data_IF_153134165553
#
_entry.id   IF_153134165553
#
_cell.length_a   1.000
_cell.length_b   1.000
_cell.length_c   1.000
_cell.angle_alpha   90.00
_cell.angle_beta   90.00
_cell.angle_gamma   90.00
#
_symmetry.space_group_name_H-M   'P 1'
#
loop_
_entity.id
_entity.type
_entity.pdbx_description
1 polymer ?
#
# COMPACT_ATOMS: atom_id res chain seq x y z
N UNK A 1 73.27 56.03 -14.55
CA UNK A 1 73.70 55.21 -13.18
C UNK A 1 72.70 55.13 -12.74
N UNK A 2 71.82 53.84 -12.27
CA UNK A 2 70.86 53.65 -11.55
C UNK A 2 69.45 53.86 -12.15
N UNK A 3 68.64 52.79 -11.86
CA UNK A 3 67.46 52.17 -12.18
C UNK A 3 66.45 52.42 -11.22
N UNK A 4 65.08 52.96 -11.55
CA UNK A 4 64.12 52.23 -10.52
C UNK A 4 62.95 52.07 -11.65
N UNK A 5 62.63 51.13 -11.54
CA UNK A 5 61.11 49.90 -12.30
C UNK A 5 60.25 50.55 -11.76
N UNK A 6 59.11 51.20 -11.79
CA UNK A 6 57.80 50.98 -10.99
C UNK A 6 56.88 50.45 -11.77
N UNK A 7 56.38 49.31 -12.40
CA UNK A 7 54.99 49.01 -12.99
C UNK A 7 54.01 49.68 -12.21
N UNK A 8 53.41 50.50 -12.70
CA UNK A 8 51.58 50.87 -12.44
C UNK A 8 50.53 50.46 -13.46
N UNK A 9 50.02 48.87 -12.93
CA UNK A 9 48.98 47.79 -13.68
C UNK A 9 47.83 48.92 -12.89
N UNK A 10 47.15 49.53 -14.64
CA UNK A 10 46.01 50.03 -14.02
C UNK A 10 44.91 49.35 -14.15
N UNK A 11 44.08 49.03 -12.57
CA UNK A 11 43.28 48.06 -12.12
C UNK A 11 41.80 49.44 -12.70
N UNK A 12 41.30 48.43 -14.60
CA UNK A 12 40.21 49.21 -14.42
C UNK A 12 39.01 48.33 -14.30
N UNK A 13 38.46 48.55 -13.22
CA UNK A 13 36.67 48.19 -12.99
C UNK A 13 36.24 48.14 -14.00
N UNK A 14 35.79 46.77 -13.98
CA UNK A 14 34.77 46.33 -14.52
C UNK A 14 33.51 45.63 -13.74
N UNK A 15 33.29 46.83 -13.10
CA UNK A 15 31.96 46.56 -12.42
C UNK A 15 30.32 46.19 -13.40
N UNK A 16 30.45 45.07 -13.95
CA UNK A 16 29.16 45.09 -14.68
C UNK A 16 29.08 43.17 -15.18
N UNK A 17 29.54 42.12 -13.83
CA UNK A 17 28.85 41.27 -13.71
C UNK A 17 28.04 41.00 -13.14
N UNK A 18 27.59 41.99 -11.83
CA UNK A 18 27.29 41.07 -10.10
C UNK A 18 25.76 41.15 -10.33
N UNK A 19 25.16 41.64 -11.47
CA UNK A 19 23.29 41.67 -11.59
C UNK A 19 22.96 40.27 -12.60
N UNK A 20 23.81 40.37 -13.73
CA UNK A 20 23.40 39.23 -14.47
C UNK A 20 23.74 37.80 -13.62
N UNK A 21 24.71 37.52 -12.95
CA UNK A 21 25.02 36.40 -12.29
C UNK A 21 24.27 36.33 -11.41
N UNK A 22 23.75 37.22 -10.71
CA UNK A 22 22.70 37.37 -9.35
C UNK A 22 21.45 36.76 -9.71
N UNK A 23 20.87 37.47 -11.26
CA UNK A 23 19.60 37.08 -11.74
C UNK A 23 19.85 35.55 -12.22
N UNK A 24 21.04 35.74 -12.88
CA UNK A 24 21.37 33.81 -13.36
C UNK A 24 20.89 32.96 -11.93
N UNK A 25 21.54 33.29 -10.97
CA UNK A 25 21.89 32.47 -9.93
C UNK A 25 20.24 32.22 -9.39
N UNK A 26 19.27 33.34 -8.43
CA UNK A 26 18.15 33.25 -8.47
C UNK A 26 17.17 33.01 -9.48
N UNK A 27 17.44 33.34 -10.87
CA UNK A 27 16.30 32.24 -11.82
C UNK A 27 16.89 30.83 -11.54
N UNK A 28 18.29 30.10 -11.55
CA UNK A 28 18.21 28.67 -11.60
C UNK A 28 17.94 28.32 -9.87
N UNK A 29 17.71 29.47 -8.72
CA UNK A 29 17.03 28.84 -7.52
C UNK A 29 15.31 28.66 -7.24
N UNK A 30 14.69 29.30 -8.84
CA UNK A 30 13.58 29.35 -8.77
C UNK A 30 12.80 28.58 -9.65
N UNK A 31 13.83 27.12 -10.11
CA UNK A 31 13.51 26.10 -11.11
C UNK A 31 13.61 24.95 -9.77
N UNK A 32 13.48 24.85 -9.12
CA UNK A 32 13.51 23.11 -8.06
C UNK A 32 11.93 22.86 -8.80
N UNK A 33 11.98 21.69 -9.70
CA UNK A 33 10.75 21.64 -10.22
C UNK A 33 9.77 20.64 -9.05
N UNK A 34 8.88 20.78 -9.33
CA UNK A 34 7.84 20.17 -8.33
C UNK A 34 8.08 18.72 -8.73
N UNK A 35 8.83 17.91 -7.49
CA UNK A 35 8.44 16.34 -7.43
C UNK A 35 7.15 15.92 -7.26
N UNK A 36 6.52 14.77 -8.13
CA UNK A 36 5.51 14.09 -7.87
C UNK A 36 5.70 12.53 -7.91
N UNK A 37 5.03 11.90 -7.11
CA UNK A 37 5.12 10.41 -6.49
C UNK A 37 3.43 9.93 -6.51
N UNK A 38 2.90 8.75 -7.13
CA UNK A 38 1.91 8.39 -7.02
C UNK A 38 1.85 7.13 -6.44
N UNK A 39 1.25 6.93 -5.23
CA UNK A 39 1.35 5.49 -4.19
C UNK A 39 -0.22 4.90 -4.96
N UNK A 40 -0.44 3.63 -4.98
CA UNK A 40 -1.47 2.91 -4.61
C UNK A 40 -1.30 1.44 -3.83
N UNK A 41 -2.52 1.72 -3.42
CA UNK A 41 -3.11 0.90 -2.13
C UNK A 41 -3.66 0.06 -2.72
N UNK A 42 -3.94 -1.31 -2.49
CA UNK A 42 -4.45 -2.77 -2.53
C UNK A 42 -5.02 -3.05 -1.50
N UNK A 43 -6.14 -3.85 -1.41
CA UNK A 43 -6.96 -4.81 0.11
C UNK A 43 -6.19 -6.24 0.32
N UNK A 44 -6.62 -6.94 0.31
CA UNK A 44 -6.25 -8.54 1.28
C UNK A 44 -6.56 -9.20 -0.01
N UNK A 45 -4.84 -9.40 -0.37
CA UNK A 45 -5.00 -11.40 -1.06
C UNK A 45 -4.74 -12.34 -0.09
N UNK A 46 -6.39 -12.56 -0.47
CA UNK A 46 -6.54 -13.75 -0.13
C UNK A 46 -6.73 -14.78 -1.35
N UNK A 47 -6.23 -16.39 -0.84
CA UNK A 47 -5.85 -17.69 -1.27
C UNK A 47 -7.07 -18.72 -0.83
N UNK A 48 -7.66 -19.03 -1.18
CA UNK A 48 -8.52 -19.82 -0.80
C UNK A 48 -8.44 -21.29 -1.77
N UNK A 49 -9.11 -22.57 -1.07
CA UNK A 49 -8.27 -23.65 -1.91
C UNK A 49 -8.94 -23.91 -3.56
N UNK A 50 -10.49 -23.31 -3.51
CA UNK A 50 -10.73 -23.28 -4.64
C UNK A 50 -10.17 -22.25 -5.36
N UNK A 51 -9.69 -21.34 -5.51
CA UNK A 51 -8.31 -20.47 -5.64
C UNK A 51 -7.37 -20.96 -6.18
N UNK A 52 -6.55 -22.13 -5.28
CA UNK A 52 -5.45 -22.85 -5.13
C UNK A 52 -5.93 -24.10 -7.01
N UNK A 53 -7.15 -24.54 -6.73
CA UNK A 53 -7.26 -25.88 -7.21
C UNK A 53 -7.45 -25.36 -8.47
N UNK A 54 -8.15 -23.90 -9.40
CA UNK A 54 -7.99 -23.10 -10.63
C UNK A 54 -6.92 -23.04 -11.04
N UNK A 55 -5.84 -22.50 -9.91
CA UNK A 55 -4.92 -22.08 -10.71
C UNK A 55 -3.84 -23.61 -11.02
N UNK A 56 -4.21 -24.94 -11.23
CA UNK A 56 -3.48 -25.97 -11.44
C UNK A 56 -3.07 -26.10 -12.42
N UNK A 57 -1.83 -26.35 -13.15
CA UNK A 57 -1.41 -26.71 -14.21
C UNK A 57 -0.60 -28.20 -14.57
N UNK A 58 -0.66 -28.39 -15.55
CA UNK A 58 0.69 -29.75 -15.58
C UNK A 58 1.87 -29.69 -14.89
N UNK A 59 2.38 -28.43 -15.21
CA UNK A 59 4.00 -28.20 -14.24
C UNK A 59 3.68 -27.39 -13.00
N UNK A 60 2.77 -27.20 -11.97
CA UNK A 60 2.73 -26.25 -11.13
C UNK A 60 1.41 -24.95 -10.91
N UNK A 61 1.73 -23.86 -10.46
CA UNK A 61 0.00 -23.13 -10.56
C UNK A 61 0.59 -21.96 -11.43
N UNK A 62 -0.80 -21.45 -12.07
CA UNK A 62 -0.56 -20.33 -12.48
C UNK A 62 -1.73 -19.12 -12.42
N UNK A 63 -1.44 -18.03 -11.99
CA UNK A 63 -2.37 -17.08 -11.63
C UNK A 63 -2.54 -15.74 -12.31
N UNK A 64 -1.49 -15.45 -13.29
CA UNK A 64 -0.94 -14.63 -14.17
C UNK A 64 -2.16 -13.86 -14.61
N UNK A 65 -3.93 -14.96 -14.95
CA UNK A 65 -4.92 -14.38 -15.17
C UNK A 65 -5.68 -13.65 -14.03
N UNK A 66 -5.23 -13.73 -12.64
CA UNK A 66 -6.06 -13.25 -11.78
C UNK A 66 -6.13 -11.80 -11.79
N UNK A 67 -4.55 -11.64 -12.70
CA UNK A 67 -4.45 -9.87 -12.13
C UNK A 67 -4.25 -9.52 -13.94
N UNK A 68 -4.41 -9.72 -14.90
CA UNK A 68 -4.39 -9.65 -16.43
C UNK A 68 -5.62 -8.23 -16.63
N UNK A 69 -6.24 -7.69 -16.11
CA UNK A 69 -7.36 -6.76 -16.19
C UNK A 69 -6.91 -5.77 -15.44
N UNK A 70 -6.48 -5.36 -14.33
CA UNK A 70 -5.76 -4.49 -13.73
C UNK A 70 -4.09 -4.60 -13.80
N UNK A 71 -3.10 -4.99 -13.81
CA UNK A 71 -2.26 -4.80 -14.23
C UNK A 71 -1.81 -3.33 -15.28
N UNK A 72 -2.33 -2.56 -16.11
CA UNK A 72 -1.86 -1.64 -16.21
C UNK A 72 -2.15 -0.69 -15.61
N UNK A 73 -3.31 -0.79 -14.89
CA UNK A 73 -3.72 0.31 -14.06
C UNK A 73 -2.43 0.13 -12.67
N UNK A 74 -2.35 -0.69 -12.14
CA UNK A 74 -1.19 -0.71 -10.76
C UNK A 74 0.19 -0.09 -11.80
N UNK A 75 0.24 -0.79 -12.62
CA UNK A 75 1.86 -0.46 -13.36
C UNK A 75 2.16 1.32 -13.31
N UNK A 76 0.91 2.00 -13.47
CA UNK A 76 0.85 3.30 -13.56
C UNK A 76 1.31 4.05 -12.47
N UNK A 77 1.29 3.60 -10.95
CA UNK A 77 1.27 3.77 -9.40
C UNK A 77 3.46 3.87 -9.74
N UNK A 78 3.75 4.74 -9.01
CA UNK A 78 5.52 4.70 -8.99
C UNK A 78 6.00 3.40 -7.65
N UNK A 79 5.04 3.33 -7.08
CA UNK A 79 5.40 2.89 -5.64
C UNK A 79 3.77 1.75 -5.63
N UNK A 80 2.96 0.48 -5.91
CA UNK A 80 2.00 -0.53 -5.02
C UNK A 80 1.90 -1.20 -4.41
N UNK A 81 1.31 -0.87 -2.87
CA UNK A 81 1.73 -1.54 -2.17
C UNK A 81 0.30 -2.58 -1.75
N UNK A 82 0.41 -3.82 -1.19
CA UNK A 82 -0.75 -5.02 -1.22
C UNK A 82 -0.44 -5.83 0.12
N UNK A 83 -1.80 -5.57 0.97
CA UNK A 83 -1.78 -6.55 2.25
C UNK A 83 -2.01 -8.06 2.05
N UNK A 84 -0.40 -8.84 1.89
CA UNK A 84 -0.71 -10.43 1.58
C UNK A 84 -0.63 -11.02 2.92
N UNK A 85 -2.48 -11.56 2.53
CA UNK A 85 -3.24 -12.32 3.70
C UNK A 85 -2.88 -13.39 3.67
N UNK A 86 -1.91 -14.22 3.42
CA UNK A 86 -1.46 -15.45 3.18
C UNK A 86 -0.21 -15.94 3.90
N UNK A 87 0.23 -17.28 4.03
CA UNK A 87 1.62 -17.62 4.46
C UNK A 87 1.97 -18.12 2.39
N UNK A 88 3.48 -18.23 2.25
CA UNK A 88 4.03 -18.75 1.61
C UNK A 88 4.76 -19.86 2.51
N UNK A 89 3.72 -20.98 2.68
CA UNK A 89 4.32 -21.97 3.76
C UNK A 89 4.83 -23.11 3.33
N UNK A 90 4.93 -23.34 1.60
CA UNK A 90 5.20 -24.06 1.15
C UNK A 90 4.36 -25.60 1.06
N UNK A 91 4.34 -26.85 0.05
CA UNK A 91 3.82 -27.37 0.73
C UNK A 91 3.14 -28.42 1.89
N UNK A 92 2.20 -28.73 2.17
CA UNK A 92 1.12 -29.13 1.42
C UNK A 92 0.55 -27.62 1.31
N UNK A 93 0.13 -26.56 0.32
CA UNK A 93 -0.91 -25.63 0.05
C UNK A 93 -2.49 -26.13 0.77
N UNK A 94 -3.32 -25.07 1.14
CA UNK A 94 -4.08 -24.99 1.72
C UNK A 94 -5.05 -23.64 1.57
N UNK A 95 -6.17 -23.58 1.42
CA UNK A 95 -6.94 -22.40 2.00
C UNK A 95 -7.30 -22.07 3.09
N UNK A 96 -8.37 -21.34 3.55
CA UNK A 96 -8.88 -21.76 5.29
C UNK A 96 -9.17 -22.68 5.48
N UNK A 97 -9.25 -22.78 7.44
CA UNK A 97 -8.67 -21.60 8.17
C UNK A 97 -7.21 -21.60 8.08
N UNK A 98 -6.30 -22.38 7.25
CA UNK A 98 -5.07 -22.25 7.43
C UNK A 98 -4.45 -21.95 6.50
N UNK A 99 -4.22 -20.81 5.73
CA UNK A 99 -3.64 -20.65 4.85
C UNK A 99 -1.79 -20.80 4.36
N UNK A 100 -1.73 -21.64 2.94
CA UNK A 100 -0.19 -21.79 2.43
C UNK A 100 -0.67 -21.51 1.14
N UNK A 101 -0.36 -20.49 0.21
CA UNK A 101 0.00 -19.90 -0.92
C UNK A 101 0.93 -20.88 -1.71
N UNK A 102 1.11 -21.34 -2.88
CA UNK A 102 1.79 -21.25 -3.92
C UNK A 102 2.59 -20.29 -4.18
N UNK A 103 3.98 -20.63 -4.53
CA UNK A 103 4.78 -19.37 -4.38
C UNK A 103 4.80 -18.48 -5.92
N UNK A 104 4.09 -19.17 -6.59
CA UNK A 104 3.67 -18.53 -7.33
C UNK A 104 2.32 -17.51 -8.06
N UNK A 105 1.92 -17.48 -6.79
CA UNK A 105 1.09 -16.53 -6.54
C UNK A 105 1.75 -14.89 -6.08
N UNK A 106 3.05 -15.11 -5.48
CA UNK A 106 3.57 -14.11 -5.32
C UNK A 106 4.06 -13.23 -6.70
N UNK A 107 4.65 -14.55 -7.50
CA UNK A 107 4.94 -14.21 -8.94
C UNK A 107 4.01 -13.37 -9.64
N UNK A 108 2.73 -13.80 -9.49
CA UNK A 108 1.55 -12.89 -10.36
C UNK A 108 1.93 -11.77 -9.58
N UNK A 109 1.82 -11.77 -8.77
CA UNK A 109 1.64 -10.19 -7.60
C UNK A 109 2.78 -9.33 -8.15
N UNK A 110 3.47 -9.79 -7.73
CA UNK A 110 4.50 -8.89 -8.69
C UNK A 110 4.54 -8.47 -9.91
N UNK A 111 4.27 -9.70 -10.64
CA UNK A 111 4.08 -9.42 -12.72
C UNK A 111 2.96 -8.80 -12.56
N UNK A 112 1.92 -8.29 -11.98
CA UNK A 112 0.80 -7.24 -11.68
C UNK A 112 1.27 -6.00 -11.59
N UNK A 113 2.60 -5.54 -11.12
CA UNK A 113 2.97 -4.50 -10.59
C UNK A 113 2.99 -4.26 -9.18
N UNK A 114 3.09 -5.00 -8.34
CA UNK A 114 2.52 -4.53 -6.94
C UNK A 114 4.31 -5.33 -6.11
N UNK A 115 5.22 -3.26 -5.80
CA UNK A 115 6.57 -2.99 -5.00
C UNK A 115 6.13 -4.29 -4.02
N UNK A 116 5.46 -3.40 -3.15
CA UNK A 116 5.51 -3.26 -1.68
C UNK A 116 4.57 -4.38 -1.23
N UNK A 117 4.73 -5.43 0.02
CA UNK A 117 3.65 -6.25 0.53
C UNK A 117 4.21 -5.73 2.09
N UNK A 118 2.94 -5.31 2.65
CA UNK A 118 2.37 -5.75 4.23
C UNK A 118 2.49 -7.25 4.74
N UNK A 119 2.99 -7.47 6.00
CA UNK A 119 2.51 -9.02 6.43
C UNK A 119 2.35 -9.17 7.82
N UNK A 120 2.09 -8.32 8.39
CA UNK A 120 1.57 -7.86 9.84
C UNK A 120 0.01 -7.79 9.69
N UNK A 121 -0.60 -9.53 9.49
CA UNK A 121 -1.97 -9.35 9.54
C UNK A 121 -2.63 -10.84 10.29
N UNK A 122 -3.71 -11.13 10.67
CA UNK A 122 -3.79 -11.99 10.91
C UNK A 122 -3.58 -13.64 11.13
N UNK A 123 -3.44 -13.67 9.75
CA UNK A 123 -3.01 -14.96 8.73
C UNK A 123 -1.80 -15.54 8.94
N UNK A 124 -0.70 -14.14 9.28
CA UNK A 124 1.31 -14.17 8.77
C UNK A 124 1.69 -15.75 9.72
N UNK A 125 0.51 -16.24 10.60
CA UNK A 125 0.90 -17.50 11.37
C UNK A 125 0.61 -18.97 10.59
N UNK A 126 0.02 -18.75 9.43
CA UNK A 126 -0.98 -20.10 9.69
C UNK A 126 -0.55 -21.14 9.46
N UNK A 127 0.78 -21.36 9.23
CA UNK A 127 1.94 -22.34 9.25
C UNK A 127 3.01 -22.44 9.82
N UNK A 128 2.42 -21.63 11.03
CA UNK A 128 3.57 -21.65 12.31
C UNK A 128 4.63 -20.61 11.78
N UNK A 129 5.64 -21.06 12.85
CA UNK A 129 7.09 -20.61 12.70
C UNK A 129 7.64 -20.31 11.37
N UNK A 130 7.34 -21.79 10.83
CA UNK A 130 8.29 -21.87 9.48
C UNK A 130 7.34 -21.85 8.28
N UNK A 131 6.20 -21.51 8.52
CA UNK A 131 5.53 -20.70 7.79
C UNK A 131 5.86 -19.00 7.34
N UNK A 132 5.91 -18.53 8.87
CA UNK A 132 5.73 -17.09 8.89
C UNK A 132 7.54 -16.90 8.16
N UNK A 133 8.50 -17.64 8.76
CA UNK A 133 10.03 -17.92 8.10
C UNK A 133 10.21 -17.94 6.76
N UNK A 134 9.34 -19.21 6.22
CA UNK A 134 9.60 -19.21 4.64
C UNK A 134 8.99 -17.80 3.88
N UNK A 135 7.62 -17.43 4.39
CA UNK A 135 7.08 -16.49 3.87
C UNK A 135 8.11 -14.99 3.51
N UNK A 136 9.35 -14.73 4.73
CA UNK A 136 9.68 -13.80 4.79
C UNK A 136 10.84 -14.40 3.71
N UNK A 137 11.83 -15.43 3.81
CA UNK A 137 12.47 -16.28 3.04
C UNK A 137 12.42 -16.11 1.30
N UNK A 138 10.96 -16.25 1.14
CA UNK A 138 10.60 -16.33 -0.55
C UNK A 138 10.24 -14.76 -0.59
N UNK A 139 9.63 -13.81 -0.01
CA UNK A 139 10.05 -12.42 -0.38
C UNK A 139 11.09 -11.58 -0.23
N UNK A 140 12.02 -11.94 0.42
CA UNK A 140 13.18 -11.53 0.23
C UNK A 140 14.24 -11.97 -0.98
N UNK A 141 13.95 -12.99 -1.44
CA UNK A 141 14.41 -13.94 -2.09
C UNK A 141 13.89 -13.52 -3.60
N UNK A 142 12.73 -13.13 -4.05
CA UNK A 142 12.07 -12.35 -5.33
C UNK A 142 12.27 -10.77 -4.70
N UNK A 143 13.08 -10.51 -3.81
CA UNK A 143 13.63 -8.83 -3.46
C UNK A 143 12.51 -8.16 -3.50
N UNK A 144 11.06 -8.80 -3.09
CA UNK A 144 10.24 -7.82 -2.42
C UNK A 144 10.32 -6.99 -1.32
N UNK A 145 10.11 -5.56 -1.31
CA UNK A 145 10.50 -5.09 -0.54
C UNK A 145 9.02 -5.41 0.88
N UNK A 146 9.12 -6.25 2.10
CA UNK A 146 8.17 -6.06 3.25
C UNK A 146 8.38 -5.74 4.49
N UNK A 147 7.36 -6.05 4.71
CA UNK A 147 7.17 -5.04 6.59
C UNK A 147 6.08 -5.68 7.39
N UNK A 148 6.09 -5.71 8.54
CA UNK A 148 5.45 -6.34 9.79
C UNK A 148 5.92 -7.45 10.31
N UNK A 149 5.94 -8.53 9.53
CA UNK A 149 7.08 -9.57 9.96
C UNK A 149 8.51 -10.03 9.75
N UNK A 150 9.34 -10.75 10.68
CA UNK A 150 10.91 -10.41 11.03
C UNK A 150 11.15 -11.95 11.83
N UNK A 151 11.86 -12.59 11.46
CA UNK A 151 12.89 -13.31 11.44
C UNK A 151 13.62 -13.55 13.15
N UNK A 152 13.42 -11.97 13.70
CA UNK A 152 13.75 -11.81 14.95
C UNK A 152 14.09 -10.45 15.14
N UNK A 153 14.76 -9.88 16.23
CA UNK A 153 14.35 -8.35 16.77
C UNK A 153 15.49 -7.92 16.04
N UNK A 154 16.83 -8.68 15.45
CA UNK A 154 18.11 -7.27 15.26
C UNK A 154 17.54 -7.45 13.53
N UNK A 155 17.03 -8.44 12.96
CA UNK A 155 16.35 -8.31 11.12
C UNK A 155 15.05 -7.25 11.75
N UNK A 156 14.33 -7.29 12.65
CA UNK A 156 13.37 -6.03 12.61
C UNK A 156 13.88 -4.83 13.03
N UNK A 157 15.06 -4.63 14.04
CA UNK A 157 15.11 -3.25 14.36
C UNK A 157 16.15 -2.72 12.71
N UNK A 158 16.88 -3.33 12.43
CA UNK A 158 17.43 -2.81 10.82
C UNK A 158 16.86 -2.40 9.78
N UNK A 159 15.76 -3.51 9.77
CA UNK A 159 14.23 -2.84 8.58
C UNK A 159 13.26 -2.30 8.80
N UNK A 160 13.13 -2.07 9.87
CA UNK A 160 11.96 -1.07 10.30
C UNK A 160 12.05 -0.10 11.40
N UNK A 161 11.37 1.25 10.78
CA UNK A 161 10.30 1.25 9.45
C UNK A 161 11.24 0.54 7.98
N UNK A 162 10.25 0.65 7.46
CA UNK A 162 10.58 0.35 6.07
C UNK A 162 10.27 1.87 5.38
N UNK A 163 11.53 2.16 4.34
CA UNK A 163 11.85 3.54 3.75
C UNK A 163 11.69 3.11 2.65
N UNK A 164 10.89 3.94 1.09
CA UNK A 164 10.78 3.73 -0.02
C UNK A 164 11.51 5.06 -0.41
N UNK A 165 12.82 5.19 -1.46
CA UNK A 165 12.87 6.47 -2.09
C UNK A 165 12.97 6.35 -3.38
N UNK A 166 12.25 7.29 -3.92
CA UNK A 166 11.21 6.96 -5.51
C UNK A 166 10.99 8.87 -5.55
N UNK A 167 11.39 8.82 -7.09
CA UNK A 167 11.08 10.35 -7.12
C UNK A 167 11.27 11.51 -6.53
N UNK A 168 12.33 11.26 -5.81
CA UNK A 168 13.25 12.00 -4.72
C UNK A 168 11.92 12.51 -3.64
N UNK A 169 11.66 11.55 -3.16
CA UNK A 169 10.88 11.30 -2.20
C UNK A 169 11.16 10.09 -1.13
N UNK A 170 11.20 10.44 -0.01
CA UNK A 170 11.68 9.59 1.16
C UNK A 170 10.04 9.26 1.93
N UNK A 171 9.23 7.96 2.23
CA UNK A 171 8.50 7.45 2.02
C UNK A 171 8.65 6.45 3.37
N UNK A 172 7.98 6.78 4.73
CA UNK A 172 8.55 5.66 5.93
C UNK A 172 6.89 4.79 5.88
N UNK A 173 6.71 3.76 5.34
CA UNK A 173 5.63 2.57 6.07
C UNK A 173 6.31 2.01 7.47
N UNK A 174 4.85 1.71 7.74
CA UNK A 174 4.63 1.07 9.11
C UNK A 174 3.92 0.12 8.91
N UNK A 175 3.60 -0.91 9.47
CA UNK A 175 2.32 -2.31 9.40
C UNK A 175 2.09 -2.57 10.74
N UNK A 176 0.96 -2.70 11.27
CA UNK A 176 0.89 -3.43 12.40
C UNK A 176 -1.05 -4.44 12.34
N UNK A 177 -0.68 -5.46 13.06
CA UNK A 177 -1.99 -6.18 13.56
C UNK A 177 -2.88 -6.80 14.40
N UNK A 178 -3.63 -6.10 14.51
CA UNK A 178 -4.58 -6.58 15.59
C UNK A 178 -4.32 -7.74 16.37
N UNK A 179 -4.42 -8.58 15.83
CA UNK A 179 -4.06 -10.00 16.20
C UNK A 179 -3.41 -11.19 15.35
N UNK A 180 -3.44 -12.71 15.47
CA UNK A 180 -2.59 -13.54 14.82
C UNK A 180 -3.44 -14.74 15.33
N UNK A 181 -5.00 -14.81 15.26
CA UNK A 181 -5.45 -15.70 14.78
C UNK A 181 -5.71 -16.66 16.65
N UNK A 182 -5.12 -16.02 17.34
CA UNK A 182 -4.63 -16.89 18.49
C UNK A 182 -3.33 -17.62 18.78
N UNK A 183 -2.75 -17.57 17.66
CA UNK A 183 -1.22 -18.33 17.21
C UNK A 183 -0.42 -17.57 18.21
N UNK A 184 0.24 -17.58 18.41
CA UNK A 184 1.04 -16.72 19.59
C UNK A 184 2.36 -16.50 19.30
N UNK A 185 3.01 -15.28 18.73
CA UNK A 185 4.14 -15.14 17.95
C UNK A 185 5.27 -16.18 19.12
N UNK A 186 5.96 -16.40 19.10
CA UNK A 186 6.86 -17.44 19.67
C UNK A 186 8.69 -17.17 19.34
N UNK A 187 9.49 -16.44 20.03
CA UNK A 187 10.80 -15.65 19.58
C UNK A 187 11.57 -17.16 18.91
N UNK A 188 12.71 -16.58 18.11
CA UNK A 188 12.99 -15.68 17.64
C UNK A 188 12.21 -14.41 17.24
N UNK A 189 11.40 -15.43 16.11
CA UNK A 189 10.14 -14.34 15.47
C UNK A 189 9.45 -12.88 15.87
N UNK A 190 9.23 -11.76 15.32
CA UNK A 190 8.60 -10.60 15.51
C UNK A 190 7.40 -10.27 14.60
N UNK A 191 6.46 -10.04 15.26
CA UNK A 191 4.74 -9.48 14.47
C UNK A 191 4.60 -8.61 15.32
N UNK A 192 4.83 -7.03 14.31
CA UNK A 192 4.11 -6.22 14.52
C UNK A 192 2.74 -6.25 15.09
N UNK A 193 2.97 -6.05 16.49
CA UNK A 193 1.23 -6.20 16.70
C UNK A 193 0.63 -4.82 17.47
N UNK A 194 -0.60 -4.10 16.95
CA UNK A 194 -0.86 -3.35 17.65
C UNK A 194 -0.78 -2.56 18.92
N UNK A 195 -0.11 -1.64 18.85
CA UNK A 195 0.08 -1.49 20.54
C UNK A 195 0.91 0.00 20.21
N UNK A 196 0.27 0.81 21.12
CA UNK A 196 0.87 2.05 21.68
C UNK A 196 1.88 2.65 20.95
N UNK A 197 2.70 1.87 22.59
CA UNK A 197 4.33 2.03 22.66
C UNK A 197 5.19 1.50 21.86
N UNK A 198 4.46 0.26 21.20
CA UNK A 198 5.54 0.39 20.17
C UNK A 198 5.01 1.20 19.18
N UNK A 199 3.99 1.50 19.03
CA UNK A 199 3.78 2.16 17.65
C UNK A 199 4.57 3.75 17.73
N UNK A 200 4.63 3.78 18.80
CA UNK A 200 4.88 5.14 19.23
C UNK A 200 6.62 5.79 18.91
N UNK A 201 7.29 4.42 19.56
CA UNK A 201 9.15 3.94 19.57
C UNK A 201 8.91 3.80 17.68
N UNK A 202 8.60 3.38 16.70
CA UNK A 202 8.23 3.41 15.46
C UNK A 202 8.20 4.45 15.03
N UNK A 203 7.50 5.37 15.61
CA UNK A 203 7.62 6.44 14.99
C UNK A 203 8.10 7.78 14.97
N UNK A 204 8.12 7.58 15.90
CA UNK A 204 9.54 8.27 16.86
C UNK A 204 11.19 8.14 15.77
N UNK A 205 10.91 6.85 15.53
CA UNK A 205 12.27 6.18 14.74
C UNK A 205 12.30 6.37 13.50
N UNK A 206 10.87 6.61 12.87
CA UNK A 206 10.52 7.08 11.41
C UNK A 206 11.19 8.22 11.61
N UNK A 207 10.44 9.07 12.19
CA UNK A 207 10.49 10.75 11.89
C UNK A 207 12.40 11.18 12.20
N UNK A 208 13.24 10.88 13.13
CA UNK A 208 14.03 10.67 13.13
C UNK A 208 15.14 10.06 11.80
N UNK A 209 14.49 9.55 10.76
CA UNK A 209 14.99 9.98 10.12
C UNK A 209 14.69 10.79 8.52
N UNK A 210 14.19 11.97 8.88
CA UNK A 210 12.38 12.91 8.36
C UNK A 210 12.14 12.66 7.24
N UNK A 211 11.53 11.69 7.33
CA UNK A 211 10.87 11.36 5.95
C UNK A 211 10.15 12.48 5.22
N UNK A 212 9.44 12.45 4.24
CA UNK A 212 8.32 13.11 3.23
C UNK A 212 6.64 13.14 3.73
N UNK A 213 7.14 11.73 4.29
CA UNK A 213 5.97 11.38 4.77
C UNK A 213 5.46 9.93 5.52
N UNK A 214 5.07 9.86 6.74
CA UNK A 214 5.04 8.66 7.01
C UNK A 214 3.23 7.97 6.80
N UNK A 215 3.16 6.71 6.30
CA UNK A 215 1.74 5.74 6.29
C UNK A 215 2.03 4.90 6.91
N UNK A 216 0.79 4.95 7.95
CA UNK A 216 0.37 3.56 8.59
C UNK A 216 -0.39 2.27 8.09
N UNK A 217 -0.43 1.32 7.55
CA UNK A 217 -0.64 -0.01 6.88
C UNK A 217 -1.43 -0.51 8.38
N UNK A 218 -2.90 -0.37 8.37
CA UNK A 218 -3.40 -1.10 9.83
C UNK A 218 -3.48 -2.43 9.60
N UNK A 219 -3.49 -3.27 10.20
CA UNK A 219 -4.79 -4.44 10.21
C UNK A 219 -5.58 -4.68 11.09
N UNK A 220 -6.97 -4.18 11.30
CA UNK A 220 -7.58 -3.59 12.08
C UNK A 220 -9.20 -4.00 12.04
N UNK A 221 -9.74 -3.51 12.71
CA UNK A 221 -11.61 -3.62 12.88
C UNK A 221 -11.96 -4.77 13.09
N UNK A 222 -13.40 -5.03 12.61
CA UNK A 222 -14.38 -6.15 12.91
C UNK A 222 -14.34 -6.97 11.93
N UNK A 223 -14.42 -7.92 11.45
CA UNK A 223 -14.98 -8.60 10.00
C UNK A 223 -16.18 -8.36 9.87
N UNK A 224 -16.14 -8.20 8.31
CA UNK A 224 -17.65 -7.83 7.92
C UNK A 224 -18.29 -6.71 8.50
N UNK A 225 -17.97 -6.16 9.08
CA UNK A 225 -18.70 -4.55 9.35
C UNK A 225 -18.60 -3.30 8.21
N UNK A 226 -19.43 -3.23 7.57
CA UNK A 226 -19.06 -2.06 6.55
C UNK A 226 -18.45 -0.39 7.18
N UNK A 227 -19.03 -0.35 8.35
CA UNK A 227 -18.56 1.10 8.96
C UNK A 227 -17.48 0.16 9.94
N UNK A 228 -16.19 1.53 10.15
CA UNK A 228 -15.47 1.18 10.96
C UNK A 228 -15.79 1.43 12.61
N UNK A 229 -15.28 0.69 13.56
CA UNK A 229 -15.82 0.42 14.77
C UNK A 229 -15.07 1.87 15.57
N UNK A 230 -15.64 1.90 16.98
CA UNK A 230 -14.80 2.92 18.00
C UNK A 230 -13.19 3.22 17.75
N UNK A 231 -12.63 1.49 18.15
CA UNK A 231 -11.35 1.51 18.14
C UNK A 231 -10.57 1.93 16.86
N UNK A 232 -11.14 1.75 15.71
CA UNK A 232 -10.78 2.01 14.53
C UNK A 232 -10.59 3.53 14.78
N UNK A 233 -11.43 4.05 14.77
CA UNK A 233 -11.40 5.62 14.79
C UNK A 233 -10.78 6.47 15.77
N UNK A 234 -10.61 6.27 17.16
CA UNK A 234 -9.87 6.48 18.25
C UNK A 234 -8.31 5.95 18.01
N UNK A 235 -8.19 5.05 17.22
CA UNK A 235 -6.66 4.85 16.53
C UNK A 235 -6.06 5.89 15.56
N UNK A 236 -6.98 5.57 14.67
CA UNK A 236 -6.61 6.39 13.29
C UNK A 236 -6.59 8.52 14.29
N UNK A 237 -7.16 8.44 15.09
CA UNK A 237 -6.87 9.94 15.44
C UNK A 237 -5.36 9.79 16.58
N UNK A 238 -5.41 8.75 16.94
CA UNK A 238 -4.26 8.46 18.05
C UNK A 238 -3.25 8.61 17.17
N UNK A 239 -3.02 7.98 16.00
CA UNK A 239 -1.82 8.01 14.92
C UNK A 239 -1.52 9.36 14.23
N UNK A 240 -2.75 10.22 14.04
CA UNK A 240 -2.01 11.78 13.51
C UNK A 240 -2.14 12.35 14.31
N UNK A 241 -2.56 12.42 15.84
CA UNK A 241 -2.40 12.85 16.59
C UNK A 241 -0.42 13.28 17.22
N UNK A 242 0.19 12.01 16.90
CA UNK A 242 1.76 11.21 17.03
C UNK A 242 2.69 11.67 15.87
N UNK A 243 2.03 12.22 14.85
CA UNK A 243 2.91 12.77 13.02
C UNK A 243 2.95 11.30 12.73
N UNK A 244 2.03 10.41 12.65
CA UNK A 244 2.04 9.87 11.22
C UNK A 244 0.62 10.45 10.61
N UNK A 245 1.16 10.68 8.73
CA UNK A 245 0.59 11.69 8.13
C UNK A 245 -0.89 11.25 7.13
N UNK A 246 -0.30 10.10 6.29
CA UNK A 246 -1.77 8.86 5.83
C UNK A 246 -1.74 7.42 6.46
N UNK A 247 -3.37 6.83 6.99
CA UNK A 247 -3.76 5.58 7.41
C UNK A 247 -4.37 4.77 6.56
N UNK A 248 -3.83 3.66 6.56
CA UNK A 248 -4.59 2.91 4.89
C UNK A 248 -4.52 1.73 5.68
N UNK A 249 -6.38 1.15 5.72
CA UNK A 249 -6.92 0.06 6.66
C UNK A 249 -7.06 -1.23 5.90
N UNK A 250 -6.84 -2.26 6.49
CA UNK A 250 -7.25 -3.73 5.60
C UNK A 250 -7.74 -4.48 6.84
N UNK A 251 -8.22 -6.15 6.80
CA UNK A 251 -8.82 -6.43 7.61
C UNK A 251 -10.22 -6.65 7.68
N UNK A 252 -11.02 -5.68 7.36
CA UNK A 252 -12.78 -6.24 7.67
C UNK A 252 -13.35 -7.08 6.83
N UNK A 253 -12.67 -7.29 5.27
CA UNK A 253 -12.75 -8.22 4.41
C UNK A 253 -13.66 -7.47 3.28
N UNK A 254 -14.61 -6.57 4.21
CA UNK A 254 -15.23 -5.46 3.31
C UNK A 254 -14.60 -4.16 3.50
N UNK A 255 -15.36 -3.14 2.00
CA UNK A 255 -14.85 -2.13 1.91
C UNK A 255 -15.26 -1.18 3.15
N UNK A 256 -14.70 0.18 3.64
CA UNK A 256 -15.14 0.60 4.54
C UNK A 256 -14.70 2.13 3.91
N UNK A 257 -15.40 3.09 4.29
CA UNK A 257 -15.54 4.33 4.13
C UNK A 257 -14.16 5.11 4.28
N UNK A 258 -13.78 6.61 3.18
CA UNK A 258 -12.56 6.88 3.19
C UNK A 258 -13.00 8.44 3.82
N UNK A 259 -11.50 8.98 4.31
CA UNK A 259 -12.18 10.25 4.62
C UNK A 259 -10.35 10.81 4.40
N UNK A 260 -11.13 12.43 3.73
CA UNK A 260 -9.55 13.75 4.09
C UNK A 260 -10.06 14.39 5.25
N UNK A 261 -8.96 14.47 6.08
CA UNK A 261 -8.86 15.31 7.06
C UNK A 261 -8.22 16.39 7.30
N UNK A 262 -8.52 17.56 7.58
CA UNK A 262 -7.53 18.59 7.33
C UNK A 262 -7.00 18.26 9.12
N UNK A 263 -5.90 19.04 9.13
CA UNK A 263 -5.35 19.28 10.22
C UNK A 263 -4.82 21.25 10.08
N UNK A 264 -6.06 21.94 10.97
CA UNK A 264 -5.66 23.30 10.79
C UNK A 264 -4.11 23.73 11.31
N UNK A 265 -3.33 23.59 12.38
CA UNK A 265 -2.56 23.58 12.83
C UNK A 265 -1.15 23.57 11.90
N UNK A 266 -1.42 22.39 11.31
CA UNK A 266 -0.19 21.67 10.30
C UNK A 266 -0.26 22.43 8.89
N UNK A 267 -1.52 22.92 8.55
CA UNK A 267 -2.31 23.14 7.28
C UNK A 267 -1.79 21.88 6.68
N UNK A 268 -2.50 20.38 6.94
CA UNK A 268 -1.87 19.72 5.95
C UNK A 268 -3.34 18.39 5.81
N UNK A 269 -3.26 17.95 4.83
CA UNK A 269 -4.71 17.05 4.89
C UNK A 269 -3.81 15.44 5.13
N UNK A 270 -4.74 14.49 6.04
CA UNK A 270 -4.55 13.16 6.19
C UNK A 270 -5.30 13.05 5.41
N UNK A 271 -5.07 11.00 4.72
CA UNK A 271 -5.53 10.38 3.97
C UNK A 271 -6.21 9.55 5.46
N UNK A 272 -7.25 8.86 5.50
CA UNK A 272 -7.86 7.91 5.95
C UNK A 272 -8.48 6.99 5.23
N UNK A 273 -8.15 5.80 5.08
CA UNK A 273 -8.98 5.22 4.34
C UNK A 273 -8.90 3.26 5.85
N UNK A 274 -9.92 3.41 6.28
CA UNK A 274 -10.40 2.30 7.47
C UNK A 274 -10.57 0.55 6.78
N UNK A 275 -11.05 0.29 5.51
CA UNK A 275 -10.59 -0.96 5.11
C UNK A 275 -10.55 -0.67 3.65
N UNK A 276 -9.64 -1.45 2.63
CA UNK A 276 -9.69 -1.55 1.31
C UNK A 276 -10.29 -2.66 0.75
N UNK A 277 -10.87 -3.77 1.91
CA UNK A 277 -11.56 -4.97 1.36
C UNK A 277 -10.77 -6.11 0.73
N UNK A 278 -10.80 -6.90 0.49
CA UNK A 278 -10.64 -7.90 -0.51
C UNK A 278 -9.98 -7.61 -1.85
N UNK A 279 -8.70 -7.52 -2.28
CA UNK A 279 -8.54 -7.22 -3.63
C UNK A 279 -8.49 -8.82 -4.60
N UNK A 280 -8.91 -9.75 -4.37
CA UNK A 280 -8.75 -11.18 -4.46
C UNK A 280 -9.33 -12.23 -3.49
N UNK A 281 -10.28 -12.92 -3.40
CA UNK A 281 -10.79 -13.76 -2.43
C UNK A 281 -11.84 -14.68 -2.92
N UNK A 282 -12.33 -15.84 -2.78
CA UNK A 282 -12.94 -16.69 -2.69
C UNK A 282 -14.19 -16.54 -1.61
N UNK A 283 -14.39 -15.44 -0.20
CA UNK A 283 -15.00 -15.67 0.95
C UNK A 283 -16.27 -15.61 0.78
N UNK A 284 -17.23 -16.27 0.96
CA UNK A 284 -18.93 -16.48 0.63
C UNK A 284 -19.39 -15.41 1.61
N UNK A 285 -19.02 -14.67 2.39
CA UNK A 285 -19.78 -14.21 3.02
C UNK A 285 -20.13 -12.73 2.16
N UNK A 286 -21.14 -11.58 2.39
CA UNK A 286 -21.79 -10.69 1.66
C UNK A 286 -20.96 -9.39 1.82
N UNK A 287 -20.90 -8.81 0.51
CA UNK A 287 -19.75 -7.98 0.55
C UNK A 287 -18.14 -8.03 0.47
N UNK A 288 -17.79 -9.67 0.80
CA UNK A 288 -16.49 -9.63 0.64
C UNK A 288 -15.61 -10.33 -0.75
N UNK A 289 -16.88 -9.88 -1.89
CA UNK A 289 -16.31 -10.63 -3.23
C UNK A 289 -15.42 -8.95 -3.78
N UNK A 290 -15.17 -8.57 -3.59
CA UNK A 290 -14.55 -7.18 -4.24
C UNK A 290 -13.47 -6.28 -2.93
N UNK A 291 -13.50 -4.99 -3.61
CA UNK A 291 -12.29 -4.11 -2.83
C UNK A 291 -11.52 -3.03 -3.61
N UNK A 292 -11.30 -2.33 -2.46
CA UNK A 292 -10.89 -0.81 -3.38
C UNK A 292 -9.37 -1.04 -3.81
N UNK A 293 -8.55 -0.34 -5.38
CA UNK A 293 -7.34 -0.11 -5.36
C UNK A 293 -7.77 1.96 -5.05
N UNK A 294 -6.72 2.00 -4.01
CA UNK A 294 -6.34 3.46 -3.66
C UNK A 294 -5.61 4.29 -4.02
N UNK A 295 -5.69 5.18 -4.82
CA UNK A 295 -4.59 6.00 -5.61
C UNK A 295 -4.34 7.59 -4.53
N UNK A 296 -3.31 8.06 -4.08
CA UNK A 296 -2.79 8.88 -3.84
C UNK A 296 -1.58 9.23 -4.23
N UNK A 297 -1.68 10.81 -4.57
CA UNK A 297 -0.46 11.50 -5.56
C UNK A 297 0.06 12.17 -4.94
N UNK A 298 1.28 12.60 -4.63
CA UNK A 298 2.10 13.64 -3.78
C UNK A 298 2.63 14.55 -4.29
N UNK A 299 2.20 15.49 -4.07
CA UNK A 299 4.06 16.82 -4.53
C UNK A 299 4.79 17.26 -3.88
N UNK A 300 5.90 17.52 -4.17
CA UNK A 300 6.73 18.73 -3.13
C UNK A 300 7.75 19.33 -3.93
N UNK A 301 7.51 19.63 -3.17
CA UNK A 301 8.19 21.87 -4.03
C UNK A 301 9.42 22.14 -2.37
N UNK A 302 8.52 22.76 -1.50
CA UNK A 302 9.19 23.05 -0.85
C UNK A 302 8.36 22.30 1.03
N UNK A 303 7.03 21.78 0.69
CA UNK A 303 6.43 21.16 1.72
C UNK A 303 6.07 19.96 0.69
N UNK A 304 5.62 18.77 1.56
CA UNK A 304 4.85 17.45 0.54
C UNK A 304 3.30 17.98 1.05
N UNK A 305 2.50 17.87 -0.13
CA UNK A 305 0.88 18.16 -0.08
C UNK A 305 0.26 16.74 -0.89
N UNK A 306 -0.97 16.22 -0.65
CA UNK A 306 -1.80 15.29 -0.93
C UNK A 306 -2.60 16.10 -2.53
N UNK A 307 -1.79 16.00 -3.92
CA UNK A 307 -2.22 17.03 -4.75
C UNK A 307 -3.42 16.36 -5.78
N UNK A 308 -3.91 14.93 -5.44
CA UNK A 308 -4.89 14.34 -5.75
C UNK A 308 -5.10 12.66 -5.03
N UNK A 309 -6.09 12.46 -4.76
CA UNK A 309 -6.69 11.02 -4.42
C UNK A 309 -7.86 10.34 -4.75
N UNK A 310 -7.60 9.45 -5.01
CA UNK A 310 -9.10 8.75 -5.54
C UNK A 310 -9.30 7.21 -5.49
N UNK A 311 -10.25 6.53 -5.02
CA UNK A 311 -10.37 5.14 -5.35
C UNK A 311 -10.74 4.88 -6.77
N UNK A 312 -10.50 3.50 -7.19
CA UNK A 312 -11.48 2.45 -7.88
C UNK A 312 -11.82 1.11 -7.42
N UNK A 313 -13.12 0.93 -7.53
CA UNK A 313 -13.90 -0.50 -7.52
C UNK A 313 -13.18 -1.64 -8.17
N UNK A 314 -12.63 -2.49 -7.51
CA UNK A 314 -12.64 -4.11 -8.14
C UNK A 314 -13.28 -5.18 -7.68
N UNK A 315 -13.40 -6.16 -8.84
CA UNK A 315 -14.23 -7.22 -7.85
C UNK A 315 -13.89 -8.49 -8.80
N UNK A 316 -13.80 -9.63 -7.71
CA UNK A 316 -13.54 -10.90 -7.86
C UNK A 316 -14.34 -11.61 -8.77
N UNK A 317 -13.79 -11.97 -9.82
CA UNK A 317 -14.44 -13.07 -11.27
C UNK A 317 -13.54 -14.14 -10.77
N UNK A 318 -15.41 -14.61 -10.29
CA UNK A 318 -15.38 -16.34 -9.45
C UNK A 318 -16.08 -17.32 -11.01
N UNK A 319 -14.98 -18.31 -11.17
CA UNK A 319 -15.49 -19.54 -11.74
C UNK A 319 -16.83 -19.86 -11.80
N UNK A 320 -17.44 -20.08 -10.41
CA UNK A 320 -18.80 -20.59 -10.24
C UNK A 320 -19.88 -19.27 -11.01
N UNK A 321 -19.60 -18.40 -11.38
CA UNK A 321 -20.44 -17.91 -12.11
C UNK A 321 -20.40 -17.20 -13.45
N UNK A 322 -19.02 -17.49 -13.92
CA UNK A 322 -18.33 -17.42 -15.23
C UNK A 322 -18.55 -18.57 -15.91
N UNK A 323 -18.31 -19.89 -15.22
CA UNK A 323 -18.03 -20.56 -16.20
C UNK A 323 -16.95 -21.03 -16.51
N UNK A 324 -16.00 -19.82 -16.42
CA UNK A 324 -14.43 -19.60 -17.17
C UNK A 324 -13.46 -20.55 -15.60
N UNK A 325 -12.46 -21.11 -15.72
CA UNK A 325 -11.33 -21.63 -15.28
C UNK A 325 -10.90 -21.17 -14.09
N UNK A 326 -10.04 -19.84 -14.22
CA UNK A 326 -9.26 -18.90 -13.26
C UNK A 326 -10.40 -18.28 -12.77
N UNK A 327 -9.89 -17.71 -11.66
CA UNK A 327 -10.08 -16.26 -10.83
C UNK A 327 -9.51 -14.94 -11.56
N UNK A 328 -9.76 -14.39 -12.00
CA UNK A 328 -10.07 -12.72 -12.21
C UNK A 328 -10.30 -11.44 -11.50
N UNK A 329 -9.46 -10.46 -11.13
CA UNK A 329 -9.87 -9.20 -10.84
C UNK A 329 -10.27 -8.60 -11.70
N UNK A 330 -11.38 -7.70 -11.72
CA UNK A 330 -12.04 -7.35 -13.26
C UNK A 330 -11.99 -5.73 -12.49
N UNK A 331 -11.89 -4.29 -13.41
CA UNK A 331 -12.50 -3.39 -12.65
C UNK A 331 -14.31 -3.04 -12.62
N UNK A 332 -14.59 -2.82 -11.66
CA UNK A 332 -16.05 -1.99 -11.93
C UNK A 332 -16.66 -1.46 -12.39
N UNK A 333 -15.71 -0.94 -13.60
CA UNK A 333 -16.17 0.07 -14.60
C UNK A 333 -16.42 -1.19 -15.30
N UNK A 334 -16.04 -2.67 -15.88
CA UNK A 334 -16.64 -3.56 -17.13
C UNK A 334 -17.55 -2.90 -17.69
N UNK A 335 -17.81 -3.03 -18.71
CA UNK A 335 -19.22 -3.36 -20.00
C UNK A 335 -19.54 -4.74 -19.14
N UNK A 336 -20.99 -4.15 -19.14
CA UNK A 336 -21.91 -5.08 -18.29
C UNK A 336 -21.99 -6.35 -19.47
N UNK A 337 -22.94 -5.76 -20.89
CA UNK A 337 -22.78 -6.41 -22.08
C UNK A 337 -22.07 -7.77 -22.70
N UNK A 338 -20.68 -7.60 -21.84
CA UNK A 338 -19.38 -8.62 -22.32
C UNK A 338 -19.08 -9.09 -21.28
N UNK A 339 -20.06 -9.13 -20.15
CA UNK A 339 -19.86 -10.27 -19.30
C UNK A 339 -20.58 -11.30 -19.34
N UNK A 340 -20.42 -12.88 -18.71
CA UNK A 340 -22.05 -13.58 -18.80
C UNK A 340 -22.91 -12.48 -17.75
N UNK A 341 -24.17 -13.35 -17.91
CA UNK A 341 -25.27 -12.58 -16.89
C UNK A 341 -24.99 -12.79 -15.56
N UNK A 342 -24.71 -13.67 -15.13
CA UNK A 342 -24.74 -14.23 -13.92
C UNK A 342 -23.76 -13.42 -12.96
N UNK A 343 -22.52 -13.19 -13.81
CA UNK A 343 -21.32 -12.20 -13.28
C UNK A 343 -21.90 -11.13 -13.24
N UNK A 344 -22.24 -10.95 -14.35
CA UNK A 344 -22.94 -8.87 -14.47
C UNK A 344 -23.71 -8.35 -13.39
N UNK A 345 -24.77 -9.19 -12.75
CA UNK A 345 -25.87 -9.77 -12.05
C UNK A 345 -25.18 -9.44 -10.77
N UNK A 346 -23.61 -10.34 -10.02
CA UNK A 346 -23.14 -10.17 -9.22
C UNK A 346 -22.58 -9.13 -9.22
N UNK A 347 -21.72 -8.27 -10.16
CA UNK A 347 -21.16 -7.33 -10.05
C UNK A 347 -22.32 -5.97 -9.97
N UNK A 348 -22.76 -5.61 -10.20
CA UNK A 348 -23.78 -5.05 -10.18
C UNK A 348 -24.66 -4.51 -8.67
N UNK A 349 -24.31 -5.77 -7.82
CA UNK A 349 -24.59 -5.93 -6.46
C UNK A 349 -23.61 -5.41 -5.74
N UNK A 350 -22.44 -5.96 -6.27
CA UNK A 350 -21.28 -5.07 -5.16
C UNK A 350 -20.84 -3.63 -5.21
N UNK A 351 -21.00 -3.35 -6.67
CA UNK A 351 -21.15 -1.77 -6.85
C UNK A 351 -22.27 -1.07 -6.40
N UNK A 352 -23.47 -1.65 -6.68
CA UNK A 352 -24.36 -0.97 -5.78
C UNK A 352 -24.10 -0.67 -4.33
N UNK A 353 -24.06 -1.96 -3.57
CA UNK A 353 -23.51 -1.85 -2.19
C UNK A 353 -22.14 -1.03 -1.53
N UNK A 354 -21.28 -1.21 -2.74
CA UNK A 354 -20.12 0.11 -2.13
C UNK A 354 -20.74 1.27 -2.51
N UNK A 355 -21.22 1.90 -3.60
CA UNK A 355 -21.20 3.16 -3.82
C UNK A 355 -21.83 3.59 -2.81
N UNK A 356 -23.06 2.94 -2.36
CA UNK A 356 -24.28 3.79 -1.55
C UNK A 356 -23.41 3.82 -0.34
N UNK A 357 -22.44 2.86 0.02
CA UNK A 357 -21.98 3.29 1.56
C UNK A 357 -21.23 4.40 0.71
N UNK A 358 -20.20 4.40 -0.08
CA UNK A 358 -19.46 5.51 0.00
C UNK A 358 -19.91 7.15 -0.61
N UNK A 359 -21.36 7.09 -1.37
CA UNK A 359 -21.96 8.36 -1.01
C UNK A 359 -22.46 8.44 0.04
N UNK A 360 -22.62 7.56 0.66
CA UNK A 360 -23.01 8.44 2.42
C UNK A 360 -22.42 8.41 3.18
N UNK A 361 -21.17 8.25 3.19
CA UNK A 361 -19.95 7.73 4.19
C UNK A 361 -18.54 8.08 3.73
N UNK A 362 -18.14 8.75 2.81
CA UNK A 362 -17.03 8.84 2.51
C UNK A 362 -16.88 10.28 2.89
N UNK A 363 -15.83 11.09 2.97
CA UNK A 363 -15.44 12.35 3.02
C UNK A 363 -14.43 13.20 2.15
N UNK A 364 -15.03 13.65 0.68
CA UNK A 364 -13.72 14.41 -0.02
C UNK A 364 -13.33 13.25 -0.84
N UNK A 365 -13.24 11.98 -0.81
CA UNK A 365 -12.69 11.41 -1.92
C UNK A 365 -13.77 10.40 -2.70
N UNK A 366 -13.45 10.78 -3.82
CA UNK A 366 -14.35 10.50 -5.15
C UNK A 366 -13.65 8.87 -5.59
N UNK A 367 -14.98 8.41 -6.96
CA UNK A 367 -14.18 6.69 -7.69
C UNK A 367 -13.83 7.57 -8.73
N UNK A 368 -12.76 7.30 -9.31
CA UNK A 368 -12.22 7.02 -10.85
C UNK A 368 -12.14 5.35 -11.30
N UNK A 369 -12.36 6.00 -12.51
CA UNK A 369 -12.83 5.02 -13.12
C UNK A 369 -11.02 4.67 -14.33
N UNK A 370 -10.82 3.29 -14.68
CA UNK A 370 -10.13 2.66 -16.06
C UNK A 370 -10.71 1.53 -16.53
#
# INVERSE_FOLDING_TARGET
>A
MKHLILLVTAVLSFSCTSHSQKKEAHDRDEMAATKRITLLFAGDFMQHQRQIDAAVTDNGYNYDDCFSQIKEEVSKADVAIGNLEVTLGGEPYGGYPGFSAPDEYMYAIQNAGFDVMTTANNHCHDKGRKGLERTIHILDSLKVPHLGTYLDIDDRENRYPLFIEKNGFSIALLNYTYATNGLKTKKPNVVNYIGKNLMLRDIVKARAKNPDVIIACMHWGTEYQSTPDKNQIELADWLFAHGVDHVIGSHPHVVQPMEIRYDPVKKQQHILVYSLGNYISDMSALKTDGGVMFKMELSKKDTVKVENCGYSLVWTYRPKFSGEKNYKIIPAASPRDKLPVNVANRLNIFVKDSRNLFTTHNKEIKEYFF
#
